data_IF_985335668772
#
_entry.id   IF_985335668772
#
_cell.length_a   1.000
_cell.length_b   1.000
_cell.length_c   1.000
_cell.angle_alpha   90.00
_cell.angle_beta   90.00
_cell.angle_gamma   90.00
#
_symmetry.space_group_name_H-M   'P 1'
#
loop_
_entity.id
_entity.type
_entity.pdbx_description
1 polymer ?
#
# COMPACT_ATOMS: atom_id res chain seq x y z
N UNK A 1 -9.29 7.17 3.34
CA UNK A 1 -10.66 6.97 2.13
C UNK A 1 -9.99 5.16 1.65
N UNK A 2 -10.98 4.17 2.22
CA UNK A 2 -10.94 2.91 1.31
C UNK A 2 -10.78 3.36 -0.26
N UNK A 3 -10.06 2.65 -1.02
CA UNK A 3 -10.08 3.21 -2.34
C UNK A 3 -11.00 2.09 -2.66
N UNK A 4 -11.53 2.11 -4.28
CA UNK A 4 -13.12 1.51 -4.83
C UNK A 4 -12.36 0.12 -4.86
N UNK A 5 -13.25 -1.24 -4.74
CA UNK A 5 -12.59 -2.32 -4.88
C UNK A 5 -12.07 -2.07 -6.53
N UNK A 6 -11.04 -3.46 -7.02
CA UNK A 6 -10.64 -3.35 -8.35
C UNK A 6 -11.71 -3.66 -9.66
N UNK A 7 -12.11 -3.32 -10.32
CA UNK A 7 -12.84 -3.43 -11.14
C UNK A 7 -13.15 -4.72 -11.71
N UNK A 8 -12.56 -5.78 -11.30
CA UNK A 8 -12.85 -6.91 -11.53
C UNK A 8 -14.22 -7.37 -10.62
N UNK A 9 -14.70 -6.95 -9.70
CA UNK A 9 -16.01 -6.72 -8.86
C UNK A 9 -17.16 -5.83 -9.32
N UNK A 10 -16.72 -4.93 -10.23
CA UNK A 10 -17.63 -3.85 -11.46
C UNK A 10 -17.33 -4.20 -12.89
N UNK A 11 -17.28 -5.24 -13.57
CA UNK A 11 -17.32 -5.34 -14.78
C UNK A 11 -18.46 -5.90 -14.72
N UNK A 12 -19.31 -4.77 -14.57
CA UNK A 12 -20.85 -4.61 -15.41
C UNK A 12 -20.16 -5.16 -16.81
N UNK A 13 -20.61 -6.10 -17.44
CA UNK A 13 -20.75 -6.46 -18.92
C UNK A 13 -21.31 -4.99 -19.75
N UNK A 14 -20.49 -4.15 -19.64
CA UNK A 14 -20.33 -3.17 -20.80
C UNK A 14 -19.82 -4.13 -21.96
N UNK A 15 -21.21 -4.67 -22.25
CA UNK A 15 -21.62 -5.59 -23.72
C UNK A 15 -22.12 -6.60 -23.95
N UNK A 16 -23.34 -6.99 -22.91
CA UNK A 16 -24.20 -7.77 -22.85
C UNK A 16 -25.50 -7.28 -23.42
N UNK A 17 -25.05 -7.07 -24.54
CA UNK A 17 -26.62 -6.41 -25.46
C UNK A 17 -26.59 -7.50 -26.66
N UNK A 18 -27.59 -8.57 -25.94
CA UNK A 18 -28.28 -9.29 -26.57
C UNK A 18 -28.24 -10.39 -25.68
N UNK A 19 -29.03 -10.51 -24.37
CA UNK A 19 -29.51 -12.22 -24.30
C UNK A 19 -31.03 -12.08 -25.14
N UNK A 20 -30.39 -12.59 -26.27
CA UNK A 20 -31.63 -13.56 -27.15
C UNK A 20 -31.87 -14.82 -27.03
N UNK A 21 -32.82 -15.11 -26.41
CA UNK A 21 -33.42 -16.29 -26.46
C UNK A 21 -32.42 -17.57 -25.74
N UNK A 22 -32.11 -18.13 -24.88
CA UNK A 22 -31.72 -19.36 -23.94
C UNK A 22 -32.35 -20.20 -25.47
N UNK A 23 -31.94 -20.92 -26.22
CA UNK A 23 -32.44 -22.54 -26.64
C UNK A 23 -31.58 -23.28 -26.21
N UNK A 24 -32.27 -24.21 -25.75
CA UNK A 24 -31.21 -25.12 -24.87
C UNK A 24 -30.27 -25.87 -25.98
N UNK A 25 -29.37 -25.00 -26.05
CA UNK A 25 -28.02 -25.73 -27.23
C UNK A 25 -27.16 -26.37 -26.42
N UNK A 26 -26.82 -27.17 -26.46
CA UNK A 26 -25.66 -27.81 -25.67
C UNK A 26 -24.11 -27.24 -25.60
N UNK A 27 -24.03 -26.33 -24.92
CA UNK A 27 -23.19 -25.30 -24.75
C UNK A 27 -21.56 -25.93 -24.51
N UNK A 28 -21.21 -25.86 -25.34
CA UNK A 28 -19.72 -26.91 -25.23
C UNK A 28 -18.56 -26.33 -24.24
N UNK A 29 -17.94 -27.20 -23.53
CA UNK A 29 -17.18 -26.51 -21.87
C UNK A 29 -16.08 -25.86 -22.60
N UNK A 30 -15.40 -26.16 -23.96
CA UNK A 30 -14.73 -24.91 -24.15
C UNK A 30 -15.61 -23.21 -24.24
N UNK A 31 -16.39 -23.30 -24.64
CA UNK A 31 -17.23 -21.98 -25.42
C UNK A 31 -17.41 -21.32 -23.92
N UNK A 32 -18.05 -22.42 -22.90
CA UNK A 32 -18.37 -21.78 -21.89
C UNK A 32 -16.97 -21.10 -20.95
N UNK A 33 -15.67 -22.22 -20.55
CA UNK A 33 -14.56 -21.38 -20.21
C UNK A 33 -13.99 -20.33 -20.93
N UNK A 34 -13.91 -20.28 -22.47
CA UNK A 34 -13.62 -19.18 -23.31
C UNK A 34 -14.73 -17.48 -22.44
N UNK A 35 -15.84 -18.10 -22.42
CA UNK A 35 -16.17 -16.79 -22.20
C UNK A 35 -16.18 -16.12 -20.72
N UNK A 36 -16.46 -17.13 -19.89
CA UNK A 36 -16.01 -17.22 -17.99
C UNK A 36 -14.98 -16.54 -18.28
N UNK A 37 -13.62 -16.84 -18.80
CA UNK A 37 -12.38 -16.53 -18.84
C UNK A 37 -12.17 -15.38 -19.19
N UNK A 38 -12.50 -14.77 -20.40
CA UNK A 38 -12.17 -13.65 -20.99
C UNK A 38 -11.06 -13.35 -21.42
N UNK A 39 -9.92 -14.41 -21.23
CA UNK A 39 -8.80 -14.44 -21.95
C UNK A 39 -8.60 -13.13 -23.16
N UNK A 40 -8.00 -11.89 -22.62
CA UNK A 40 -7.87 -11.37 -23.90
C UNK A 40 -6.15 -11.92 -25.05
N UNK A 41 -6.81 -12.25 -25.77
CA UNK A 41 -6.33 -12.61 -27.41
C UNK A 41 -5.80 -14.08 -27.56
N UNK A 42 -6.39 -14.90 -26.57
CA UNK A 42 -6.86 -16.23 -26.58
C UNK A 42 -8.86 -17.38 -26.32
N UNK A 43 -8.00 -17.93 -26.63
CA UNK A 43 -9.44 -18.88 -26.90
C UNK A 43 -9.06 -20.58 -26.36
N UNK A 44 -9.98 -21.04 -25.59
CA UNK A 44 -10.21 -22.25 -24.95
C UNK A 44 -9.68 -23.01 -25.50
N UNK A 45 -8.64 -24.23 -26.30
CA UNK A 45 -8.73 -25.23 -26.86
C UNK A 45 -9.29 -27.01 -26.15
N UNK A 46 -9.39 -26.81 -24.80
CA UNK A 46 -9.40 -27.61 -24.03
C UNK A 46 -9.62 -27.80 -22.09
N UNK A 47 -10.41 -28.41 -21.82
CA UNK A 47 -10.42 -28.56 -20.83
C UNK A 47 -10.55 -29.64 -19.70
N UNK A 48 -9.77 -29.81 -18.38
CA UNK A 48 -9.34 -30.94 -18.03
C UNK A 48 -9.82 -30.68 -16.23
N UNK A 49 -10.87 -31.94 -15.94
CA UNK A 49 -11.14 -32.07 -14.39
C UNK A 49 -10.33 -32.85 -13.79
N UNK A 50 -9.18 -32.11 -13.37
CA UNK A 50 -8.37 -32.92 -12.05
C UNK A 50 -8.86 -33.02 -11.05
N UNK A 51 -8.47 -33.72 -9.79
CA UNK A 51 -8.98 -33.97 -8.33
C UNK A 51 -8.33 -32.67 -7.58
N UNK A 52 -7.59 -31.78 -8.12
CA UNK A 52 -6.07 -30.65 -7.21
C UNK A 52 -6.82 -29.40 -8.20
N UNK A 53 -7.14 -29.55 -9.41
CA UNK A 53 -7.39 -28.02 -10.04
C UNK A 53 -8.28 -28.50 -11.51
N UNK A 54 -8.55 -27.44 -11.86
CA UNK A 54 -9.05 -27.40 -13.28
C UNK A 54 -8.02 -27.10 -14.48
N UNK A 55 -7.70 -27.68 -15.34
CA UNK A 55 -6.85 -26.79 -16.18
C UNK A 55 -7.30 -26.57 -17.35
N UNK A 56 -6.83 -25.35 -17.85
CA UNK A 56 -7.64 -24.74 -19.24
C UNK A 56 -6.72 -24.76 -20.21
N UNK A 57 -6.67 -25.42 -21.27
CA UNK A 57 -5.48 -25.35 -22.14
C UNK A 57 -6.07 -24.46 -23.11
N UNK A 58 -5.09 -23.12 -23.54
CA UNK A 58 -5.45 -22.32 -24.09
C UNK A 58 -4.89 -22.44 -25.62
N UNK A 59 -4.99 -21.67 -26.49
CA UNK A 59 -4.72 -20.95 -27.71
C UNK A 59 -4.55 -19.49 -28.18
N UNK A 60 -3.08 -19.18 -28.16
CA UNK A 60 -3.09 -17.71 -29.03
C UNK A 60 -3.83 -17.27 -30.19
N UNK A 61 -4.30 -16.18 -30.06
CA UNK A 61 -4.93 -15.62 -31.80
C UNK A 61 -3.99 -14.88 -32.63
N UNK A 62 -2.77 -14.71 -31.62
CA UNK A 62 -1.87 -14.07 -32.49
C UNK A 62 -0.74 -14.87 -33.29
N UNK A 63 -0.80 -14.54 -34.62
CA UNK A 63 0.38 -14.98 -35.65
C UNK A 63 1.61 -14.71 -35.56
N UNK A 64 1.79 -13.67 -35.23
CA UNK A 64 3.10 -12.94 -34.95
C UNK A 64 3.46 -12.86 -33.29
N UNK A 65 4.47 -12.96 -32.63
CA UNK A 65 5.05 -13.34 -31.57
C UNK A 65 5.15 -11.37 -31.26
N UNK A 66 5.10 -10.85 -29.86
CA UNK A 66 5.59 -9.98 -29.26
C UNK A 66 6.39 -10.37 -27.80
N UNK A 67 7.64 -9.48 -27.78
CA UNK A 67 8.82 -9.53 -26.99
C UNK A 67 7.75 -9.25 -25.71
N UNK A 68 7.35 -10.20 -24.70
CA UNK A 68 7.00 -9.75 -23.24
C UNK A 68 7.91 -8.55 -22.60
N UNK A 69 8.81 -8.41 -23.02
CA UNK A 69 10.06 -7.39 -22.26
C UNK A 69 10.02 -5.93 -23.29
N UNK A 70 10.23 -5.80 -24.12
CA UNK A 70 10.39 -4.33 -25.07
C UNK A 70 8.91 -4.79 -25.96
N UNK A 71 8.14 -5.53 -26.01
CA UNK A 71 7.03 -5.31 -27.06
C UNK A 71 7.00 -5.50 -28.63
N UNK A 72 8.67 -5.73 -29.09
CA UNK A 72 9.14 -5.60 -30.18
C UNK A 72 8.67 -6.76 -31.03
N UNK A 73 8.20 -7.04 -32.41
CA UNK A 73 7.78 -7.67 -33.15
C UNK A 73 8.90 -8.39 -34.03
N UNK A 74 8.84 -9.45 -34.93
CA UNK A 74 9.30 -10.23 -35.91
C UNK A 74 10.21 -11.17 -35.71
N UNK A 75 10.68 -11.01 -34.30
CA UNK A 75 11.56 -11.92 -33.44
C UNK A 75 11.34 -13.14 -34.14
N UNK A 76 12.21 -13.89 -33.71
CA UNK A 76 12.72 -15.30 -34.13
C UNK A 76 12.49 -16.34 -33.08
N UNK A 77 11.74 -17.52 -33.62
CA UNK A 77 10.96 -18.15 -32.79
C UNK A 77 12.27 -19.40 -32.53
N UNK A 78 12.75 -19.54 -31.22
CA UNK A 78 13.94 -20.61 -31.22
C UNK A 78 13.19 -22.23 -30.49
N UNK A 79 12.30 -21.67 -29.51
CA UNK A 79 11.67 -23.37 -29.18
C UNK A 79 10.17 -23.06 -28.15
N UNK A 80 9.46 -24.16 -28.36
CA UNK A 80 8.14 -23.51 -27.75
C UNK A 80 8.26 -24.44 -26.31
N UNK A 81 7.64 -23.99 -25.35
CA UNK A 81 7.08 -24.50 -24.33
C UNK A 81 6.16 -24.14 -23.41
N UNK A 82 5.40 -24.96 -22.77
CA UNK A 82 4.19 -24.49 -21.95
C UNK A 82 4.66 -24.12 -20.81
N UNK A 83 3.90 -22.75 -20.19
CA UNK A 83 3.16 -22.43 -19.37
C UNK A 83 2.57 -22.62 -18.98
N UNK A 84 2.32 -22.47 -17.25
CA UNK A 84 1.24 -22.42 -16.61
C UNK A 84 0.95 -20.98 -15.38
N UNK A 85 0.00 -20.79 -15.71
CA UNK A 85 -0.55 -19.68 -14.84
C UNK A 85 -1.88 -19.94 -13.57
N UNK A 86 -1.62 -19.55 -12.58
CA UNK A 86 -2.78 -19.75 -11.59
C UNK A 86 -3.57 -18.54 -12.17
N UNK A 87 -5.06 -18.77 -12.35
CA UNK A 87 -6.18 -18.01 -12.39
C UNK A 87 -6.73 -18.34 -10.95
N UNK A 88 -7.99 -17.02 -11.10
CA UNK A 88 -8.97 -17.14 -10.20
C UNK A 88 -9.50 -18.50 -9.85
N UNK A 89 -10.26 -19.00 -8.84
CA UNK A 89 -10.66 -20.31 -8.39
C UNK A 89 -11.79 -20.21 -9.04
N UNK A 90 -12.63 -21.50 -9.57
CA UNK A 90 -13.61 -21.51 -10.08
C UNK A 90 -14.29 -22.68 -8.82
N UNK A 91 -15.21 -22.24 -8.39
CA UNK A 91 -16.01 -22.16 -6.94
C UNK A 91 -14.79 -22.85 -5.86
N UNK A 92 -14.70 -23.74 -5.54
CA UNK A 92 -13.78 -24.58 -4.34
C UNK A 92 -12.33 -25.07 -4.88
N UNK A 93 -12.69 -25.34 -6.68
CA UNK A 93 -11.70 -25.94 -7.56
C UNK A 93 -10.46 -25.04 -7.89
N UNK A 94 -9.20 -25.00 -7.92
CA UNK A 94 -8.15 -24.28 -8.26
C UNK A 94 -8.47 -24.04 -10.13
N UNK A 95 -8.21 -22.99 -10.77
CA UNK A 95 -8.00 -22.78 -12.11
C UNK A 95 -6.47 -22.50 -12.49
N UNK A 96 -6.17 -23.31 -13.36
CA UNK A 96 -4.69 -22.89 -13.93
C UNK A 96 -4.51 -22.91 -15.61
N UNK A 97 -4.23 -21.80 -16.01
CA UNK A 97 -4.16 -21.54 -17.52
C UNK A 97 -3.25 -22.30 -17.72
N UNK A 98 -2.97 -23.34 -19.26
CA UNK A 98 -1.84 -23.35 -19.97
C UNK A 98 -1.71 -23.02 -21.09
N UNK A 99 -0.71 -22.86 -21.39
CA UNK A 99 -0.49 -22.30 -23.35
C UNK A 99 0.89 -22.99 -23.45
N UNK A 100 1.13 -22.94 -24.90
CA UNK A 100 2.16 -23.07 -25.28
C UNK A 100 2.40 -22.24 -26.16
N UNK A 101 4.05 -21.70 -25.54
CA UNK A 101 4.43 -20.30 -26.00
C UNK A 101 5.79 -20.65 -26.55
N UNK A 102 5.84 -19.55 -27.76
CA UNK A 102 7.17 -19.41 -27.99
C UNK A 102 8.04 -18.43 -27.11
N UNK A 103 9.36 -19.34 -27.66
CA UNK A 103 10.37 -19.01 -26.72
C UNK A 103 11.36 -17.80 -28.19
N UNK A 104 11.55 -16.59 -27.55
CA UNK A 104 11.68 -15.85 -28.58
C UNK A 104 13.41 -15.57 -28.61
N UNK A 105 14.54 -14.86 -29.20
CA UNK A 105 15.64 -13.86 -29.20
C UNK A 105 14.79 -12.64 -29.41
N UNK A 106 15.43 -11.99 -28.45
CA UNK A 106 15.02 -10.55 -28.42
C UNK A 106 16.71 -9.41 -28.58
N UNK A 107 17.11 -9.04 -29.50
CA UNK A 107 18.50 -7.98 -29.38
C UNK A 107 18.30 -7.41 -27.65
N UNK A 108 16.99 -6.70 -27.21
CA UNK A 108 17.77 -5.77 -26.26
C UNK A 108 17.03 -6.49 -25.19
N UNK A 109 16.10 -7.62 -25.04
CA UNK A 109 15.58 -8.56 -24.00
C UNK A 109 16.46 -9.93 -23.77
N UNK A 110 16.97 -10.18 -24.62
CA UNK A 110 17.82 -11.36 -24.38
C UNK A 110 16.77 -12.67 -25.11
N UNK A 111 16.77 -13.67 -24.40
CA UNK A 111 16.14 -14.84 -24.47
C UNK A 111 14.91 -14.51 -23.35
N UNK A 112 13.49 -14.54 -24.04
CA UNK A 112 12.27 -14.09 -23.61
C UNK A 112 11.04 -15.11 -23.97
N UNK A 113 9.85 -15.02 -23.51
CA UNK A 113 9.44 -15.78 -24.00
C UNK A 113 8.01 -14.55 -24.62
N UNK A 114 6.78 -15.20 -25.18
CA UNK A 114 6.51 -14.19 -25.95
C UNK A 114 5.54 -13.43 -24.95
N UNK A 115 5.12 -12.45 -25.37
CA UNK A 115 3.63 -11.49 -24.48
C UNK A 115 2.49 -12.15 -24.33
N UNK A 116 1.51 -12.82 -23.51
CA UNK A 116 0.30 -12.94 -23.48
C UNK A 116 -0.60 -11.42 -22.65
N UNK A 117 -1.60 -11.29 -22.83
CA UNK A 117 -2.55 -10.50 -22.53
C UNK A 117 -3.10 -10.42 -21.31
N UNK A 118 -2.94 -11.76 -20.78
CA UNK A 118 -3.67 -11.97 -19.74
C UNK A 118 -3.16 -12.19 -18.28
N UNK A 119 -1.41 -11.94 -18.50
CA UNK A 119 -0.44 -12.07 -17.75
C UNK A 119 0.82 -11.45 -17.63
N UNK A 120 1.19 -10.70 -16.24
CA UNK A 120 2.10 -9.96 -16.05
C UNK A 120 3.45 -10.99 -16.55
N UNK A 121 4.11 -9.83 -17.32
CA UNK A 121 5.65 -10.47 -17.33
C UNK A 121 6.47 -11.08 -16.47
N UNK A 122 6.84 -12.62 -16.56
CA UNK A 122 7.31 -13.11 -15.56
C UNK A 122 6.42 -14.24 -14.50
N UNK A 123 5.17 -13.38 -14.32
CA UNK A 123 4.34 -13.52 -13.37
C UNK A 123 4.10 -15.44 -13.70
N UNK A 124 3.37 -15.87 -12.63
CA UNK A 124 3.10 -17.28 -12.17
C UNK A 124 1.25 -17.11 -11.94
N UNK A 125 0.51 -16.16 -12.17
CA UNK A 125 -0.49 -15.90 -12.19
C UNK A 125 -1.16 -15.05 -12.64
N UNK A 126 -2.53 -15.56 -13.48
CA UNK A 126 -2.80 -14.19 -14.10
C UNK A 126 -2.91 -13.03 -13.46
N UNK A 127 -3.71 -11.99 -14.65
CA UNK A 127 -3.17 -10.44 -13.82
C UNK A 127 -4.96 -10.14 -12.99
N UNK A 128 -5.61 -10.71 -13.61
CA UNK A 128 -7.01 -10.47 -12.54
C UNK A 128 -6.33 -11.14 -10.82
N UNK A 129 -5.79 -12.74 -10.78
CA UNK A 129 -5.37 -12.88 -9.60
C UNK A 129 -4.20 -12.39 -8.94
N UNK A 130 -3.11 -11.37 -9.41
CA UNK A 130 -2.52 -10.62 -9.12
C UNK A 130 -3.27 -9.39 -8.74
N UNK A 131 -4.28 -8.81 -9.51
CA UNK A 131 -4.81 -7.23 -8.97
C UNK A 131 -5.42 -7.65 -7.60
N UNK A 132 -6.03 -9.23 -7.99
CA UNK A 132 -7.14 -9.50 -6.39
C UNK A 132 -6.04 -9.54 -5.30
N UNK A 133 -5.20 -10.20 -5.33
CA UNK A 133 -4.20 -10.78 -4.02
C UNK A 133 -3.50 -8.78 -3.85
N UNK A 134 -3.05 -8.19 -4.83
CA UNK A 134 -2.89 -6.83 -4.38
C UNK A 134 -3.89 -6.03 -3.75
N UNK A 135 -5.09 -6.31 -3.99
CA UNK A 135 -6.21 -5.27 -3.76
C UNK A 135 -6.33 -6.01 -1.85
N UNK A 136 -6.51 -7.47 -2.16
CA UNK A 136 -6.55 -8.19 -0.44
C UNK A 136 -5.58 -7.91 0.53
N UNK A 137 -4.24 -8.17 0.49
CA UNK A 137 -2.92 -7.39 0.88
C UNK A 137 -3.22 -5.64 1.41
N UNK A 138 -3.96 -4.61 1.05
CA UNK A 138 -4.34 -3.31 1.14
C UNK A 138 -5.57 -3.69 2.54
N UNK A 139 -6.10 -4.70 2.67
CA UNK A 139 -7.55 -5.08 3.50
C UNK A 139 -6.84 -5.52 4.79
N UNK A 140 -5.87 -6.88 4.66
CA UNK A 140 -6.01 -7.77 5.63
C UNK A 140 -4.39 -7.98 5.43
N UNK A 141 -4.03 -8.87 6.73
CA UNK A 141 -2.47 -9.24 6.85
C UNK A 141 -2.05 -9.42 5.79
N UNK A 142 -0.66 -9.72 5.41
CA UNK A 142 -0.28 -10.70 4.53
C UNK A 142 -0.36 -12.31 4.46
N UNK A 143 -0.41 -12.75 6.10
CA UNK A 143 -0.49 -14.23 5.91
C UNK A 143 -2.75 -14.65 5.99
N UNK A 144 -3.10 -13.80 6.41
CA UNK A 144 -4.47 -13.78 5.50
C UNK A 144 -4.62 -13.88 4.41
N UNK A 145 -3.90 -13.28 3.94
CA UNK A 145 -4.35 -13.43 1.67
C UNK A 145 -3.36 -14.56 1.93
N UNK A 146 -2.19 -15.21 1.98
CA UNK A 146 -1.59 -16.68 2.05
C UNK A 146 -2.30 -17.80 1.98
N UNK A 147 -3.40 -17.39 3.03
CA UNK A 147 -4.80 -18.67 3.72
C UNK A 147 -5.60 -18.77 2.71
N UNK A 148 -6.64 -17.61 2.46
CA UNK A 148 -7.15 -17.29 1.74
C UNK A 148 -6.67 -17.55 0.22
N UNK A 149 -6.43 -17.17 -0.57
CA UNK A 149 -5.43 -17.40 -2.03
C UNK A 149 -5.04 -18.91 -2.04
N UNK A 150 -4.42 -19.66 -0.99
CA UNK A 150 -3.60 -20.62 -1.06
C UNK A 150 -2.44 -20.82 -1.75
N UNK A 151 -1.38 -19.22 -1.70
CA UNK A 151 -0.07 -19.37 -2.38
C UNK A 151 0.50 -18.90 -1.02
N UNK A 152 1.97 -19.46 -1.27
CA UNK A 152 3.29 -18.91 -0.38
C UNK A 152 3.09 -17.18 -0.39
N UNK A 153 3.91 -17.32 0.89
CA UNK A 153 4.35 -15.93 1.45
C UNK A 153 5.41 -15.08 0.34
N UNK A 154 6.16 -15.57 0.14
CA UNK A 154 7.06 -14.96 -1.00
C UNK A 154 6.26 -14.58 -2.45
N UNK A 155 5.04 -15.21 -2.50
CA UNK A 155 4.30 -15.24 -3.55
C UNK A 155 3.58 -14.18 -3.55
N UNK A 156 3.04 -13.99 -2.59
CA UNK A 156 2.19 -12.21 -2.03
C UNK A 156 3.07 -11.40 -2.61
N UNK A 157 4.64 -11.06 -1.57
CA UNK A 157 5.43 -9.55 -1.84
C UNK A 157 5.77 -9.72 -3.57
N UNK A 158 5.88 -10.51 -4.39
CA UNK A 158 6.38 -10.53 -5.69
C UNK A 158 4.78 -9.61 -6.85
N UNK A 159 3.74 -10.92 -5.87
CA UNK A 159 2.72 -10.06 -6.78
C UNK A 159 2.40 -9.04 -6.28
N UNK A 160 2.51 -7.72 -5.31
CA UNK A 160 2.70 -6.73 -4.98
C UNK A 160 3.59 -5.62 -5.21
N UNK A 161 4.73 -6.66 -5.93
CA UNK A 161 6.37 -5.60 -6.43
C UNK A 161 5.19 -5.70 -8.16
N UNK A 162 5.02 -6.20 -8.62
CA UNK A 162 4.49 -6.25 -9.98
C UNK A 162 3.07 -5.20 -10.57
N UNK A 163 2.66 -5.82 -9.24
CA UNK A 163 1.22 -4.82 -9.20
C UNK A 163 1.67 -2.94 -9.27
N UNK A 164 2.32 -2.46 -8.41
CA UNK A 164 2.67 -1.40 -8.22
C UNK A 164 3.24 -1.13 -9.43
N UNK A 165 4.36 -2.29 -9.83
CA UNK A 165 5.24 -1.54 -11.13
C UNK A 165 4.05 -1.30 -12.40
N UNK A 166 3.37 -1.81 -12.05
CA UNK A 166 2.36 -1.95 -13.40
C UNK A 166 1.43 -0.77 -13.61
N UNK A 167 1.03 -0.24 -12.06
CA UNK A 167 -0.10 0.72 -11.61
C UNK A 167 0.23 1.56 -11.21
N UNK A 168 1.59 1.84 -10.79
CA UNK A 168 2.24 3.33 -10.44
C UNK A 168 1.17 4.15 -11.02
N UNK A 169 0.90 5.02 -10.51
CA UNK A 169 0.48 6.30 -11.04
C UNK A 169 1.74 7.14 -11.37
N UNK A 170 2.34 7.26 -12.93
CA UNK A 170 3.55 8.19 -12.99
C UNK A 170 3.34 9.93 -13.07
N UNK A 171 1.97 10.14 -12.69
CA UNK A 171 1.86 11.80 -12.31
C UNK A 171 0.98 11.71 -11.26
N UNK A 172 1.67 10.53 -10.11
CA UNK A 172 1.39 10.83 -8.99
C UNK A 172 2.32 12.19 -8.00
N UNK A 173 3.10 12.76 -8.80
CA UNK A 173 3.87 14.01 -8.40
C UNK A 173 3.57 15.36 -8.97
N UNK A 174 2.37 14.84 -9.98
CA UNK A 174 2.30 16.64 -10.37
C UNK A 174 1.22 16.98 -9.35
N UNK A 175 1.04 17.98 -9.54
CA UNK A 175 0.15 18.90 -8.80
C UNK A 175 0.21 19.07 -6.98
N UNK A 176 1.19 18.59 -7.14
CA UNK A 176 1.79 18.23 -5.13
C UNK A 176 2.00 19.97 -4.86
N UNK A 177 0.51 20.28 -4.18
CA UNK A 177 0.74 21.69 -3.19
C UNK A 177 1.11 21.69 -1.58
N UNK A 178 0.35 20.60 -1.06
CA UNK A 178 0.23 20.71 0.49
C UNK A 178 1.13 18.85 0.79
N UNK A 179 2.21 18.95 1.29
CA UNK A 179 2.77 17.27 1.51
C UNK A 179 3.17 17.38 2.77
N UNK A 180 2.98 15.83 3.41
CA UNK A 180 3.05 15.25 4.94
C UNK A 180 4.61 14.73 4.64
N UNK A 181 5.15 14.81 5.50
CA UNK A 181 6.43 13.95 5.61
C UNK A 181 6.44 12.90 6.46
N UNK A 182 6.61 11.44 7.18
CA UNK A 182 6.64 10.77 8.20
C UNK A 182 7.06 9.73 7.93
N UNK A 183 7.37 8.94 8.88
CA UNK A 183 8.67 8.07 9.37
C UNK A 183 7.53 6.69 9.72
N UNK A 184 7.52 5.72 9.00
CA UNK A 184 6.62 4.47 9.58
C UNK A 184 7.92 3.44 10.12
N UNK A 185 8.19 2.68 10.97
CA UNK A 185 8.66 1.58 11.31
C UNK A 185 8.21 0.34 10.53
N UNK A 186 8.50 -0.47 9.61
CA UNK A 186 8.29 -1.92 9.01
C UNK A 186 8.81 -3.01 9.34
N UNK A 187 9.93 -2.95 10.60
CA UNK A 187 10.97 -4.02 10.91
C UNK A 187 11.55 -3.95 12.09
N UNK A 188 11.91 -5.36 12.27
CA UNK A 188 12.69 -4.79 13.83
C UNK A 188 13.99 -4.70 13.37
N UNK A 189 14.73 -4.15 14.36
CA UNK A 189 16.55 -2.83 14.05
C UNK A 189 16.19 -1.95 13.49
N UNK A 190 15.39 -1.37 13.93
CA UNK A 190 15.29 0.38 13.60
C UNK A 190 15.36 0.29 12.00
N UNK A 191 14.32 -0.19 11.45
CA UNK A 191 14.44 -0.26 9.80
C UNK A 191 12.75 0.71 9.22
N UNK A 192 13.67 1.56 8.97
CA UNK A 192 12.23 2.77 8.75
C UNK A 192 12.01 3.52 7.16
N UNK A 193 10.78 3.86 7.12
CA UNK A 193 10.66 4.08 5.33
C UNK A 193 10.35 5.41 5.73
N UNK A 194 11.12 6.55 5.14
CA UNK A 194 10.57 7.94 5.33
C UNK A 194 9.50 7.94 3.97
N UNK A 195 7.91 8.11 3.99
CA UNK A 195 7.05 8.89 3.03
C UNK A 195 7.06 10.14 2.82
N UNK A 196 6.28 10.12 2.09
CA UNK A 196 5.46 11.41 1.40
C UNK A 196 4.45 11.11 1.25
N UNK A 197 3.04 11.94 1.62
CA UNK A 197 2.11 12.09 1.19
C UNK A 197 1.22 13.23 0.56
N UNK A 198 0.52 13.50 -0.13
CA UNK A 198 -0.34 14.43 -1.01
C UNK A 198 -1.38 14.54 0.35
N UNK A 199 -1.03 16.25 1.10
CA UNK A 199 -2.80 16.25 1.88
C UNK A 199 -3.92 16.30 1.39
N UNK A 200 -4.21 16.88 -0.09
CA UNK A 200 -5.14 17.35 -0.82
C UNK A 200 -5.90 15.31 -1.02
N UNK A 201 -5.35 14.50 -1.41
CA UNK A 201 -5.70 12.82 -1.62
C UNK A 201 -5.61 12.26 -0.30
N UNK A 202 -5.00 12.18 0.33
CA UNK A 202 -4.19 11.60 1.59
C UNK A 202 -3.48 10.33 0.89
N UNK A 203 -2.80 10.25 0.07
CA UNK A 203 -2.15 8.81 -1.08
C UNK A 203 -1.12 9.36 -0.67
N UNK A 204 -0.13 8.04 -0.34
CA UNK A 204 1.78 8.29 0.14
C UNK A 204 1.73 8.24 -1.55
N UNK A 205 2.50 9.55 -2.27
CA UNK A 205 3.05 9.56 -3.19
C UNK A 205 4.47 8.85 -3.48
N UNK A 206 5.36 9.02 -2.85
CA UNK A 206 6.32 8.51 -2.00
C UNK A 206 6.87 8.16 -1.20
N UNK A 207 7.53 6.85 -0.87
CA UNK A 207 8.24 6.37 0.16
C UNK A 207 10.01 5.71 -0.44
N UNK A 208 11.13 5.89 0.44
CA UNK A 208 12.14 5.31 0.15
C UNK A 208 12.43 4.92 1.64
N UNK A 209 13.63 3.89 1.80
CA UNK A 209 14.52 3.16 2.90
C UNK A 209 15.23 4.51 3.74
N UNK A 210 14.71 4.47 5.17
CA UNK A 210 15.84 5.46 5.78
C UNK A 210 15.03 6.18 6.82
N UNK A 211 15.46 6.76 7.76
CA UNK A 211 14.75 8.42 8.10
C UNK A 211 15.64 9.82 8.88
N UNK A 212 16.43 9.92 7.49
CA UNK A 212 17.51 10.98 7.47
C UNK A 212 17.15 12.09 6.49
N UNK A 213 17.65 13.12 6.78
CA UNK A 213 17.60 14.34 5.58
C UNK A 213 17.84 13.95 4.31
N UNK A 214 19.24 13.08 4.20
CA UNK A 214 19.52 12.62 3.02
C UNK A 214 17.93 11.78 2.28
N UNK A 215 17.64 10.60 3.04
CA UNK A 215 16.52 10.26 2.27
C UNK A 215 15.50 11.28 1.93
N UNK A 216 15.04 12.01 2.99
CA UNK A 216 13.78 12.83 2.05
C UNK A 216 14.49 14.16 0.89
N UNK A 217 15.51 14.60 0.65
CA UNK A 217 16.42 14.84 -0.26
C UNK A 217 16.73 14.62 -1.27
N UNK A 218 16.28 13.12 -1.39
CA UNK A 218 16.12 11.89 -2.59
C UNK A 218 14.55 12.57 -3.41
N UNK A 219 13.88 12.81 -2.46
CA UNK A 219 12.10 12.85 -3.34
C UNK A 219 12.65 14.44 -3.40
N UNK A 220 12.71 15.25 -2.94
CA UNK A 220 12.59 16.34 -3.67
C UNK A 220 14.17 16.68 -5.07
N UNK A 221 14.99 15.77 -5.20
CA UNK A 221 16.08 15.56 -6.09
C UNK A 221 15.06 14.49 -7.47
N UNK A 222 14.49 13.62 -7.36
CA UNK A 222 13.36 13.46 -8.22
C UNK A 222 12.70 14.58 -8.51
N UNK A 223 12.05 15.29 -8.28
CA UNK A 223 10.97 16.09 -9.06
C UNK A 223 11.53 16.93 -9.67
N UNK A 224 10.95 17.67 -10.82
CA UNK A 224 11.20 18.74 -11.68
C UNK A 224 11.36 19.66 -11.65
N UNK A 225 11.73 21.18 -12.11
CA UNK A 225 11.96 21.89 -11.76
C UNK A 225 10.07 22.75 -11.88
N UNK A 226 9.65 22.27 -12.87
CA UNK A 226 7.73 22.72 -12.80
C UNK A 226 6.90 22.36 -11.57
N UNK A 227 7.51 20.86 -10.72
CA UNK A 227 6.90 20.64 -9.88
C UNK A 227 7.39 21.22 -8.04
N UNK A 228 9.00 21.39 -8.31
CA UNK A 228 9.41 21.52 -6.75
C UNK A 228 8.62 23.51 -6.58
N UNK A 229 8.37 24.18 -7.20
CA UNK A 229 7.61 25.77 -7.12
C UNK A 229 6.00 25.86 -6.37
N UNK A 230 5.51 23.96 -7.24
CA UNK A 230 4.04 24.02 -6.52
C UNK A 230 3.93 23.89 -5.33
N UNK A 231 5.05 23.04 -4.18
CA UNK A 231 5.01 22.69 -3.01
C UNK A 231 4.44 24.38 -2.80
N UNK A 232 3.46 24.37 -1.83
CA UNK A 232 3.31 25.61 -0.66
C UNK A 232 3.55 25.44 0.78
N UNK A 233 3.77 23.82 1.06
CA UNK A 233 3.76 23.69 2.34
C UNK A 233 4.32 22.18 2.68
N UNK A 234 4.57 22.10 4.00
CA UNK A 234 5.58 20.46 4.13
C UNK A 234 5.09 20.54 5.55
N UNK A 235 4.50 19.61 6.03
CA UNK A 235 4.16 18.97 7.29
C UNK A 235 5.00 18.02 7.58
N UNK A 236 6.25 18.49 8.69
CA UNK A 236 7.14 17.20 9.59
C UNK A 236 6.47 16.74 10.78
N UNK A 237 7.34 15.84 11.20
CA UNK A 237 7.40 15.99 12.51
C UNK A 237 8.71 16.93 12.99
N UNK A 238 9.05 17.09 14.62
CA UNK A 238 9.88 17.98 14.99
C UNK A 238 11.87 17.62 14.64
N UNK A 239 11.43 17.13 13.16
CA UNK A 239 13.34 16.55 12.72
C UNK A 239 14.06 18.07 12.09
N UNK A 240 14.71 18.85 13.01
CA UNK A 240 15.85 19.85 12.31
C UNK A 240 16.32 19.43 10.83
N UNK A 241 16.48 17.47 10.80
CA UNK A 241 16.90 17.28 9.72
C UNK A 241 16.59 17.67 8.06
N UNK A 242 15.01 17.08 8.59
CA UNK A 242 13.37 17.34 7.46
C UNK A 242 13.96 18.77 7.05
N UNK A 243 13.56 19.70 8.33
CA UNK A 243 13.69 21.14 8.01
C UNK A 243 14.51 21.91 7.08
N UNK A 244 15.56 21.56 7.77
CA UNK A 244 17.12 21.55 6.74
C UNK A 244 16.93 20.94 5.55
N UNK A 245 16.04 19.75 4.95
CA UNK A 245 16.44 18.94 3.65
C UNK A 245 15.22 20.26 3.11
N UNK A 246 13.93 20.50 3.26
CA UNK A 246 13.03 21.28 3.35
C UNK A 246 13.15 22.70 2.29
N UNK A 247 13.84 23.42 3.67
CA UNK A 247 14.36 24.59 3.39
C UNK A 247 15.50 25.04 2.05
N UNK A 248 16.12 24.07 2.12
CA UNK A 248 17.43 24.10 0.54
C UNK A 248 16.76 23.33 -0.56
N UNK A 249 15.50 22.86 -0.58
CA UNK A 249 14.91 22.19 -1.91
C UNK A 249 14.04 22.96 -2.47
N UNK A 250 13.23 23.36 -1.19
CA UNK A 250 11.71 24.22 -1.87
C UNK A 250 12.04 25.14 -0.28
N UNK A 251 12.82 26.25 -0.84
CA UNK A 251 12.96 27.63 0.27
C UNK A 251 11.38 28.53 0.40
N UNK A 252 10.73 28.45 -0.82
CA UNK A 252 8.82 29.29 -0.73
C UNK A 252 8.39 28.12 0.20
N UNK A 253 8.38 27.04 0.05
CA UNK A 253 7.53 26.88 1.51
C UNK A 253 7.44 26.73 2.59
N UNK A 254 6.32 26.54 2.65
CA UNK A 254 5.91 26.97 4.19
C UNK A 254 6.10 25.74 5.07
N UNK A 255 7.10 25.53 6.44
CA UNK A 255 7.13 24.11 7.00
C UNK A 255 6.21 24.19 8.29
N UNK A 256 5.47 23.66 8.15
CA UNK A 256 4.64 23.27 9.05
C UNK A 256 5.10 22.06 10.20
N UNK A 257 4.92 22.05 11.93
CA UNK A 257 4.67 20.94 12.57
C UNK A 257 3.38 20.52 13.00
N UNK A 258 3.66 19.01 12.58
CA UNK A 258 2.57 17.96 12.75
C UNK A 258 1.55 18.41 14.32
N UNK A 259 0.98 18.82 14.72
CA UNK A 259 0.06 18.85 15.80
C UNK A 259 0.11 17.99 16.88
N UNK A 260 0.29 16.72 16.36
CA UNK A 260 0.31 15.49 17.21
C UNK A 260 1.80 15.72 17.94
N UNK A 261 2.55 15.62 17.36
CA UNK A 261 3.91 15.65 17.85
C UNK A 261 4.37 16.84 18.61
N UNK A 262 3.84 18.10 18.58
CA UNK A 262 4.02 19.16 19.41
C UNK A 262 2.92 18.59 20.79
N UNK A 263 2.02 18.32 20.51
CA UNK A 263 0.83 17.79 21.95
C UNK A 263 1.77 17.09 22.63
N UNK A 264 2.27 15.87 21.73
CA UNK A 264 2.92 15.18 22.15
C UNK A 264 4.32 15.45 23.38
N UNK A 265 4.81 16.25 22.99
CA UNK A 265 6.00 16.96 23.38
C UNK A 265 5.49 17.39 24.49
N UNK A 266 4.57 18.60 24.77
CA UNK A 266 4.19 19.26 25.51
C UNK A 266 3.38 18.35 27.10
N UNK A 267 2.73 16.59 26.41
CA UNK A 267 2.82 15.86 27.21
C UNK A 267 3.38 15.13 27.99
N UNK A 268 4.71 14.87 27.49
CA UNK A 268 5.79 14.78 27.77
C UNK A 268 6.21 15.39 28.95
N UNK A 269 6.54 16.42 28.52
CA UNK A 269 7.32 17.80 29.35
C UNK A 269 6.02 17.57 31.05
N UNK A 270 4.80 18.15 30.49
CA UNK A 270 3.60 17.54 31.58
C UNK A 270 3.89 16.53 32.83
N UNK A 271 4.22 15.24 32.53
CA UNK A 271 4.23 14.05 32.92
C UNK A 271 6.22 13.95 33.79
N UNK A 272 6.80 14.56 32.64
CA UNK A 272 8.36 14.78 33.36
C UNK A 272 8.21 15.85 35.07
N UNK A 273 7.21 16.66 35.05
CA UNK A 273 7.33 17.47 35.96
C UNK A 273 6.25 16.55 37.12
N UNK A 274 5.39 15.97 36.71
CA UNK A 274 4.87 15.30 37.86
C UNK A 274 5.64 13.71 38.12
N UNK A 275 6.32 13.57 37.37
CA UNK A 275 7.53 12.31 38.23
C UNK A 275 8.77 13.00 38.58
N UNK A 276 8.48 14.30 38.59
CA UNK A 276 9.69 15.02 39.31
C UNK A 276 9.35 15.39 40.99
N UNK A 277 7.91 16.12 40.57
CA UNK A 277 7.12 16.03 41.94
C UNK A 277 6.72 14.63 42.84
N UNK A 278 6.89 13.46 41.85
CA UNK A 278 6.40 12.38 42.52
C UNK A 278 7.33 11.75 43.40
N UNK A 279 9.16 12.31 42.79
CA UNK A 279 10.30 11.66 43.47
C UNK A 279 10.98 12.85 44.80
N UNK A 280 10.01 13.85 44.85
CA UNK A 280 10.41 14.98 45.32
C UNK A 280 9.23 14.68 46.66
N UNK A 281 8.24 14.51 46.90
CA UNK A 281 7.04 14.57 47.67
C UNK A 281 6.52 13.35 47.97
N UNK A 282 6.59 12.30 46.68
CA UNK A 282 5.98 11.22 47.01
C UNK A 282 6.47 9.65 47.25
N UNK A 283 6.49 9.55 48.56
CA UNK A 283 7.55 8.08 48.90
C UNK A 283 6.22 7.09 47.99
N UNK A 284 7.02 5.69 48.03
CA UNK A 284 6.02 4.73 47.78
C UNK A 284 5.05 4.13 48.47
N UNK A 285 3.87 3.87 48.56
CA UNK A 285 3.19 3.47 49.46
C UNK A 285 2.41 4.89 50.58
N UNK A 286 2.95 6.27 50.11
CA UNK A 286 2.27 6.86 50.79
C UNK A 286 1.17 7.82 49.99
N UNK A 287 -0.19 8.45 50.55
CA UNK A 287 -1.00 8.81 49.83
C UNK A 287 -0.80 9.90 49.31
N UNK A 288 0.33 11.05 49.28
CA UNK A 288 0.69 12.09 48.47
C UNK A 288 1.16 11.39 47.00
N UNK A 289 2.03 9.97 47.08
CA UNK A 289 2.86 9.56 45.92
C UNK A 289 1.41 8.57 45.25
N UNK A 290 0.92 8.51 46.11
CA UNK A 290 -1.02 7.55 45.53
C UNK A 290 -1.67 9.62 44.55
N UNK A 291 -1.65 10.06 44.97
CA UNK A 291 -2.36 11.14 44.92
C UNK A 291 -1.48 11.68 43.31
N UNK A 292 -0.40 11.76 43.52
CA UNK A 292 0.09 12.38 42.59
C UNK A 292 0.43 11.71 41.47
N UNK A 293 0.28 10.07 41.56
CA UNK A 293 -0.05 9.13 40.37
C UNK A 293 -0.97 8.93 39.79
N UNK A 294 -2.30 9.25 40.28
CA UNK A 294 -3.58 9.39 40.22
C UNK A 294 -4.16 10.71 39.50
N UNK A 295 -3.60 11.37 39.51
CA UNK A 295 -3.76 13.01 38.97
C UNK A 295 -2.94 13.06 37.24
N UNK A 296 -2.42 12.05 36.88
CA UNK A 296 -1.50 11.69 35.64
C UNK A 296 -2.41 11.93 34.57
N UNK A 297 -3.87 10.99 34.36
CA UNK A 297 -4.77 11.56 33.02
C UNK A 297 -5.54 12.83 33.25
N UNK A 298 -5.69 13.25 34.56
CA UNK A 298 -6.29 14.98 34.57
C UNK A 298 -5.29 15.80 34.03
N UNK A 299 -3.62 15.94 34.21
CA UNK A 299 -2.96 16.72 33.38
C UNK A 299 -2.77 16.60 31.93
N UNK A 300 -2.86 15.37 31.54
CA UNK A 300 -2.64 14.85 29.87
C UNK A 300 -4.05 14.83 28.73
N UNK A 301 -4.71 14.66 29.72
CA UNK A 301 -6.28 14.57 28.87
C UNK A 301 -6.30 15.95 28.33
N UNK A 302 -7.02 16.37 27.06
CA UNK A 302 -7.51 17.16 26.35
C UNK A 302 -9.05 17.69 27.17
N UNK A 303 -8.99 19.22 27.67
CA UNK A 303 -10.52 19.74 28.37
C UNK A 303 -11.47 18.95 27.81
N UNK A 304 -11.78 19.36 26.47
CA UNK A 304 -13.35 18.71 25.87
C UNK A 304 -13.35 17.42 25.66
N UNK A 305 -12.25 16.39 26.35
CA UNK A 305 -12.22 15.08 26.40
C UNK A 305 -12.76 14.77 27.68
N UNK A 306 -12.08 15.56 28.55
CA UNK A 306 -12.04 15.13 30.49
C UNK A 306 -13.23 14.57 30.62
N UNK A 307 -13.15 13.46 31.69
CA UNK A 307 -14.30 13.03 32.73
C UNK A 307 -14.85 14.43 33.61
N UNK A 308 -16.40 14.14 34.03
CA UNK A 308 -16.64 15.12 34.92
C UNK A 308 -15.80 14.83 36.26
N UNK A 309 -14.77 14.03 36.85
CA UNK A 309 -13.97 14.00 38.01
C UNK A 309 -12.49 14.68 37.60
N UNK A 310 -12.35 15.18 35.99
CA UNK A 310 -11.06 15.13 36.00
C UNK A 310 -10.60 16.73 36.34
N UNK A 311 -11.66 17.55 35.77
CA UNK A 311 -11.51 18.99 35.88
C UNK A 311 -11.14 19.13 37.59
N UNK A 312 -12.21 18.73 38.39
CA UNK A 312 -12.13 18.62 39.83
C UNK A 312 -10.60 18.16 40.35
N UNK A 313 -10.04 17.34 40.13
CA UNK A 313 -8.84 16.86 40.05
C UNK A 313 -7.59 18.08 39.80
N UNK A 314 -8.10 18.84 38.62
CA UNK A 314 -7.46 19.45 38.45
C UNK A 314 -7.16 20.42 39.14
N UNK A 315 -8.32 21.32 39.82
CA UNK A 315 -8.74 21.96 40.75
C UNK A 315 -7.86 21.88 42.10
N UNK A 316 -8.28 20.72 42.18
CA UNK A 316 -7.23 20.41 43.47
C UNK A 316 -5.42 20.29 43.60
N UNK A 317 -5.11 20.21 41.83
CA UNK A 317 -3.30 20.36 41.76
C UNK A 317 -3.18 21.70 41.30
N UNK A 318 -4.34 22.57 41.61
CA UNK A 318 -3.85 24.29 41.26
C UNK A 318 -3.61 25.00 42.66
N UNK A 319 -4.33 23.99 43.69
CA UNK A 319 -3.86 24.52 45.29
C UNK A 319 -3.00 23.83 45.48
N UNK A 320 -2.57 22.72 45.16
CA UNK A 320 -1.42 22.00 46.26
C UNK A 320 0.08 21.64 45.04
N UNK A 321 -0.25 21.87 44.01
CA UNK A 321 1.30 21.56 43.29
C UNK A 321 1.15 22.59 41.97
N UNK A 322 1.47 24.16 42.16
CA UNK A 322 1.28 25.03 41.17
C UNK A 322 2.54 24.67 39.60
N UNK A 323 3.85 23.53 40.09
CA UNK A 323 4.46 23.61 39.30
C UNK A 323 3.66 22.79 38.31
N UNK A 324 2.57 21.11 38.94
CA UNK A 324 2.01 20.37 38.27
C UNK A 324 1.35 21.13 37.53
N UNK A 325 0.36 22.23 37.94
CA UNK A 325 -0.34 22.62 36.98
C UNK A 325 0.15 23.66 35.96
N UNK A 326 1.00 24.51 36.21
CA UNK A 326 1.81 25.15 35.15
C UNK A 326 2.25 24.70 34.30
N UNK A 327 2.38 23.24 34.51
CA UNK A 327 2.57 22.45 33.78
C UNK A 327 1.84 21.57 32.35
N UNK A 328 0.60 21.77 32.98
CA UNK A 328 -0.86 21.16 32.64
C UNK A 328 -1.33 22.45 31.30
N UNK A 329 -0.93 23.54 31.73
CA UNK A 329 -1.53 25.01 30.85
C UNK A 329 -0.53 25.06 29.26
N UNK A 330 0.39 24.36 29.41
CA UNK A 330 1.26 24.06 28.22
C UNK A 330 0.67 23.70 27.02
#
# INVERSE_FOLDING_TARGET
MLGDPPPLLLRQAAGCSKVSNYEEGDVRVTTAFTRMLGLPGAWVRDVAFGSDAIVVSVVLRAEKPVCSGCGARGLGVKEHRTKRWRALDLGACRCVIECRLRRLYCPSCGDVYEAVQWARAGAKHAGEFDDLAAWLAQQMSQTQVTKLLRIGWKSVGSILERVVADKLDRHRLDGLVWIGCDEVSYGAEHKFLTCVADHHTGRIVWAAPGRNAKTLQAFFDGLTDEQRPSIKAVSIDMSAGYEKAIRNAVPDAEVCFDPFHVVQLGSRATDQVRRAEYNKHGRSGSDTGKWIKGVRYSLLTDPVKQTTQQPLRLCEVQQTNKAMFRAALL
#
